data_IF_971979823126
#
_entry.id   IF_971979823126
#
_cell.length_a   1.000
_cell.length_b   1.000
_cell.length_c   1.000
_cell.angle_alpha   90.00
_cell.angle_beta   90.00
_cell.angle_gamma   90.00
#
_symmetry.space_group_name_H-M   'P 1'
#
loop_
_entity.id
_entity.type
_entity.pdbx_description
1 polymer ?
#
# COMPACT_ATOMS: atom_id res chain seq x y z
N UNK A 1 16.33 14.05 6.17
CA UNK A 1 16.42 13.25 5.24
C UNK A 1 17.83 12.33 4.61
N UNK A 2 18.11 11.15 4.54
CA UNK A 2 19.03 10.93 3.98
C UNK A 2 18.92 10.29 2.23
N UNK A 3 19.89 10.09 2.19
CA UNK A 3 19.74 10.04 0.33
C UNK A 3 19.20 8.95 -0.08
N UNK A 4 19.26 7.54 0.61
CA UNK A 4 18.78 6.88 0.21
C UNK A 4 16.91 6.77 -0.08
N UNK A 5 16.57 7.04 1.08
CA UNK A 5 15.50 7.93 1.24
C UNK A 5 14.44 8.36 0.39
N UNK A 6 14.88 9.57 0.07
CA UNK A 6 15.24 10.40 -1.04
C UNK A 6 15.53 9.91 -2.46
N UNK A 7 16.28 9.15 -2.80
CA UNK A 7 16.03 8.26 -4.18
C UNK A 7 15.19 7.19 -3.99
N UNK A 8 14.50 6.71 -3.30
CA UNK A 8 13.41 6.08 -3.32
C UNK A 8 12.24 6.97 -3.18
N UNK A 9 11.90 7.86 -2.71
CA UNK A 9 10.48 9.04 -3.09
C UNK A 9 10.43 9.26 -4.23
N UNK A 10 11.97 9.91 -4.97
CA UNK A 10 12.01 10.05 -6.55
C UNK A 10 11.62 8.88 -7.43
N UNK A 11 12.01 8.42 -6.93
CA UNK A 11 11.72 6.58 -8.38
C UNK A 11 10.28 6.49 -8.14
N UNK A 12 9.78 6.08 -6.64
CA UNK A 12 8.76 5.55 -6.31
C UNK A 12 7.26 6.65 -6.98
N UNK A 13 7.69 7.97 -6.95
CA UNK A 13 7.14 9.01 -7.11
C UNK A 13 6.64 8.92 -8.93
N UNK A 14 8.06 8.91 -9.16
CA UNK A 14 8.05 8.94 -10.93
C UNK A 14 6.94 7.81 -11.16
N UNK A 15 6.86 6.75 -10.89
CA UNK A 15 6.30 5.00 -11.53
C UNK A 15 4.63 5.70 -11.13
N UNK A 16 4.99 6.38 -9.72
CA UNK A 16 3.01 6.17 -9.46
C UNK A 16 2.71 6.94 -10.13
N UNK A 17 3.38 8.48 -11.01
CA UNK A 17 2.92 9.43 -11.48
C UNK A 17 2.19 8.53 -13.39
N UNK A 18 3.25 7.63 -13.26
CA UNK A 18 3.10 6.97 -14.85
C UNK A 18 2.10 6.03 -14.36
N UNK A 19 1.76 5.23 -13.67
CA UNK A 19 1.20 4.11 -13.87
C UNK A 19 -0.74 4.30 -12.73
N UNK A 20 -0.68 5.32 -11.62
CA UNK A 20 -1.73 5.58 -10.81
C UNK A 20 -2.82 5.98 -11.80
N UNK A 21 -2.59 7.35 -12.66
CA UNK A 21 -3.46 8.06 -13.42
C UNK A 21 -4.69 6.82 -14.68
N UNK A 22 -3.33 5.49 -14.92
CA UNK A 22 -4.46 5.09 -15.97
C UNK A 22 -5.48 4.08 -15.54
N UNK A 23 -5.42 4.39 -14.03
CA UNK A 23 -6.30 3.59 -12.94
C UNK A 23 -7.45 4.73 -12.20
N UNK A 24 -7.35 5.58 -12.98
CA UNK A 24 -8.15 7.20 -11.82
C UNK A 24 -7.51 7.14 -10.60
N UNK A 25 -6.62 6.50 -10.15
CA UNK A 25 -5.96 7.67 -8.28
C UNK A 25 -5.16 8.75 -9.30
N UNK A 26 -5.27 9.37 -8.83
CA UNK A 26 -4.68 10.79 -9.28
C UNK A 26 -3.89 11.86 -8.17
N UNK A 27 -4.37 11.64 -6.84
CA UNK A 27 -3.41 12.37 -5.62
C UNK A 27 -2.24 11.57 -5.46
N UNK A 28 -1.46 11.80 -6.59
CA UNK A 28 0.20 11.27 -6.65
C UNK A 28 0.63 10.95 -4.84
N UNK A 29 0.48 12.49 -4.46
CA UNK A 29 1.40 13.07 -3.63
C UNK A 29 0.77 11.79 -2.01
N UNK A 30 -0.09 12.37 -1.94
CA UNK A 30 -0.91 11.19 -1.25
C UNK A 30 -0.82 9.66 -1.30
N UNK A 31 -0.60 8.76 -2.42
CA UNK A 31 -0.37 7.62 -2.61
C UNK A 31 1.12 7.23 -2.76
N UNK A 32 1.95 8.45 -2.50
CA UNK A 32 3.61 8.07 -2.18
C UNK A 32 3.92 8.03 -1.07
N UNK A 33 2.88 9.00 -0.16
CA UNK A 33 3.47 9.32 1.26
C UNK A 33 3.19 8.19 1.67
N UNK A 34 1.55 7.29 1.56
CA UNK A 34 0.83 6.32 2.01
C UNK A 34 1.99 5.01 1.85
N UNK A 35 2.59 5.06 0.89
CA UNK A 35 3.66 3.93 1.12
C UNK A 35 4.99 4.24 1.42
N UNK A 36 5.11 5.46 1.67
CA UNK A 36 6.57 5.62 2.31
C UNK A 36 6.02 5.16 4.46
N UNK A 37 5.13 5.89 4.25
CA UNK A 37 5.12 5.38 5.94
C UNK A 37 4.78 3.95 6.03
N UNK A 38 4.02 3.30 5.06
CA UNK A 38 3.35 1.53 5.37
C UNK A 38 5.14 0.79 5.41
N UNK A 39 5.51 1.61 4.30
CA UNK A 39 6.93 0.38 4.05
C UNK A 39 7.92 0.88 4.52
N UNK A 40 8.02 1.71 4.97
CA UNK A 40 9.30 2.75 6.12
C UNK A 40 10.17 3.32 4.87
N UNK A 41 9.70 3.92 4.04
CA UNK A 41 10.59 4.15 2.69
C UNK A 41 11.33 3.40 2.05
N UNK A 42 10.19 2.20 1.76
CA UNK A 42 10.79 0.74 0.92
C UNK A 42 11.30 -0.01 1.91
N UNK A 43 11.81 0.24 2.71
CA UNK A 43 13.02 -0.33 3.40
C UNK A 43 12.63 -1.61 4.39
N UNK A 44 11.63 -1.67 4.22
CA UNK A 44 10.88 -3.13 4.92
C UNK A 44 11.21 -4.46 4.59
N UNK A 45 11.36 -5.93 4.71
CA UNK A 45 11.75 -6.81 4.02
C UNK A 45 10.81 -7.01 3.18
N UNK A 46 8.93 -6.58 3.44
CA UNK A 46 8.01 -6.45 2.56
C UNK A 46 7.95 -6.00 0.99
N UNK A 47 8.62 -4.66 1.61
CA UNK A 47 8.74 -3.93 0.36
C UNK A 47 10.01 -4.02 -0.53
N UNK A 48 11.44 -4.13 0.46
CA UNK A 48 12.59 -4.50 -0.23
C UNK A 48 12.72 -5.81 -0.95
N UNK A 49 12.09 -6.66 -0.45
CA UNK A 49 12.52 -8.00 -1.10
C UNK A 49 11.13 -8.23 -2.09
N UNK A 50 9.52 -8.16 -1.33
CA UNK A 50 8.45 -8.46 -2.27
C UNK A 50 7.94 -7.33 -2.96
N UNK A 51 8.32 -6.07 -3.28
CA UNK A 51 7.67 -4.97 -3.69
C UNK A 51 6.40 -4.33 -3.01
N UNK A 52 5.75 -5.01 -2.00
CA UNK A 52 4.58 -4.61 -1.58
C UNK A 52 4.49 -3.39 -0.50
N UNK A 53 4.68 -2.53 -1.03
CA UNK A 53 4.98 -0.99 -0.16
C UNK A 53 3.82 -0.67 0.19
N UNK A 54 2.55 -1.22 0.63
CA UNK A 54 1.26 -0.64 1.34
C UNK A 54 0.84 -2.29 2.26
N UNK A 55 1.91 -2.58 2.69
CA UNK A 55 1.69 -3.67 3.81
C UNK A 55 0.00 -4.95 3.51
N UNK A 56 -0.34 -4.92 1.90
CA UNK A 56 -1.49 -5.70 1.71
C UNK A 56 -1.57 -6.85 2.02
N UNK A 57 -2.27 -7.33 2.87
CA UNK A 57 -2.31 -9.26 2.87
C UNK A 57 -3.64 -9.63 1.88
N UNK A 58 -3.11 -11.19 1.45
CA UNK A 58 -3.93 -11.81 0.54
C UNK A 58 -5.24 -11.61 0.28
N UNK A 59 -6.16 -11.89 1.53
CA UNK A 59 -7.33 -12.07 1.65
C UNK A 59 -7.89 -13.20 0.67
N UNK A 60 -9.18 -13.59 0.45
CA UNK A 60 -9.50 -14.35 -0.02
C UNK A 60 -10.01 -15.00 -1.59
N UNK A 61 -9.70 -13.55 -2.20
CA UNK A 61 -10.07 -13.42 -3.52
C UNK A 61 -8.64 -13.40 -4.24
N UNK A 62 -7.49 -13.21 -3.36
CA UNK A 62 -6.45 -12.76 -4.65
C UNK A 62 -5.95 -14.10 -4.74
N UNK A 63 -5.03 -14.12 -6.07
CA UNK A 63 -4.67 -15.17 -6.85
C UNK A 63 -3.27 -15.35 -7.66
N UNK A 64 -2.43 -14.09 -7.18
CA UNK A 64 -0.92 -13.72 -7.36
C UNK A 64 0.15 -14.56 -6.59
N UNK A 65 1.25 -13.99 -6.35
CA UNK A 65 2.23 -14.66 -5.48
C UNK A 65 2.12 -14.12 -3.89
N UNK A 66 2.57 -14.71 -2.91
CA UNK A 66 1.97 -14.57 -2.07
C UNK A 66 3.58 -14.95 -0.84
N UNK A 67 3.70 -13.75 0.18
CA UNK A 67 4.71 -14.95 0.63
C UNK A 67 4.35 -14.29 2.24
N UNK A 68 4.52 -15.59 3.46
CA UNK A 68 4.34 -15.95 4.86
C UNK A 68 5.82 -14.90 5.32
N UNK A 69 5.09 -14.03 6.05
CA UNK A 69 5.56 -13.10 7.20
C UNK A 69 5.23 -12.93 8.40
N UNK A 70 6.41 -13.08 9.44
CA UNK A 70 5.90 -12.65 10.61
C UNK A 70 5.36 -10.96 10.70
N UNK A 71 4.09 -10.90 11.47
CA UNK A 71 4.31 -9.60 11.84
C UNK A 71 3.55 -9.04 13.28
N UNK A 72 3.21 -7.68 13.66
CA UNK A 72 2.40 -7.90 14.87
C UNK A 72 1.16 -7.16 14.78
N UNK A 73 0.21 -8.06 15.01
CA UNK A 73 -1.34 -7.57 15.42
C UNK A 73 -1.51 -6.87 16.55
N UNK A 74 -2.62 -5.18 16.77
CA UNK A 74 -3.41 -5.34 17.99
C UNK A 74 -4.81 -5.75 17.66
N UNK A 75 -5.07 -6.96 18.55
CA UNK A 75 -6.22 -7.76 18.83
C UNK A 75 -6.70 -6.99 19.96
N UNK A 76 -6.15 -6.39 20.81
CA UNK A 76 -6.50 -5.53 22.31
C UNK A 76 -5.41 -4.87 22.34
N UNK A 77 -6.54 -3.42 22.79
CA UNK A 77 -5.78 -2.24 23.02
C UNK A 77 -4.58 -2.36 23.70
N UNK A 78 -3.15 -1.69 23.26
CA UNK A 78 -1.85 -1.29 23.68
C UNK A 78 -1.69 -3.25 23.82
N UNK A 79 -1.58 -4.03 22.97
CA UNK A 79 -1.29 -5.48 23.63
C UNK A 79 -0.87 -5.77 21.95
N UNK A 80 0.39 -6.06 21.33
CA UNK A 80 0.77 -6.25 20.10
C UNK A 80 1.08 -7.54 20.14
N UNK A 81 0.56 -8.73 19.68
CA UNK A 81 0.50 -9.94 19.52
C UNK A 81 1.64 -10.50 17.87
N UNK A 82 2.32 -11.27 18.11
CA UNK A 82 2.97 -11.82 16.93
C UNK A 82 2.25 -13.06 16.21
N UNK A 83 1.83 -12.77 14.81
CA UNK A 83 1.14 -13.80 14.49
C UNK A 83 2.02 -13.74 12.99
N UNK A 84 1.60 -14.69 12.48
CA UNK A 84 2.60 -14.83 10.76
C UNK A 84 0.97 -14.42 9.62
N UNK A 85 1.54 -13.70 8.34
CA UNK A 85 0.32 -13.27 7.80
C UNK A 85 0.77 -13.29 6.34
N UNK A 86 -0.19 -14.08 5.35
CA UNK A 86 0.33 -13.83 3.70
C UNK A 86 0.10 -13.02 3.27
N UNK A 87 0.99 -12.10 2.57
CA UNK A 87 1.26 -10.85 1.99
C UNK A 87 1.41 -11.16 0.47
N UNK A 88 0.52 -9.83 -0.19
CA UNK A 88 0.95 -10.28 -1.50
C UNK A 88 2.28 -9.73 -1.77
N UNK A 89 2.79 -10.89 -2.66
CA UNK A 89 4.52 -10.11 -3.31
C UNK A 89 4.34 -10.00 -5.13
N UNK A 90 5.48 -9.16 -5.18
CA UNK A 90 5.26 -8.54 -6.46
C UNK A 90 6.79 -8.47 -7.18
N UNK A 91 6.75 -9.22 -8.23
CA UNK A 91 8.34 -9.08 -9.03
C UNK A 91 9.36 -7.52 -9.36
N UNK A 92 8.51 -6.57 -9.00
CA UNK A 92 9.21 -5.30 -9.45
C UNK A 92 8.44 -4.32 -8.63
N UNK A 93 9.00 -2.94 -8.72
CA UNK A 93 8.33 -1.63 -8.23
C UNK A 93 6.95 -1.62 -8.70
N UNK A 94 7.33 -1.42 -10.41
CA UNK A 94 6.21 -1.24 -11.23
C UNK A 94 4.85 -2.10 -11.03
N UNK A 95 5.42 -3.46 -10.91
CA UNK A 95 4.10 -4.13 -10.29
C UNK A 95 3.53 -3.93 -9.05
N UNK A 96 4.36 -3.87 -7.94
CA UNK A 96 3.64 -3.35 -6.72
C UNK A 96 2.70 -2.43 -6.49
N UNK A 97 3.12 -1.23 -7.42
CA UNK A 97 2.16 0.08 -7.73
C UNK A 97 0.99 -0.41 -8.55
N UNK A 98 1.10 -1.49 -9.34
CA UNK A 98 -0.22 -1.83 -10.27
C UNK A 98 -0.69 -2.74 -9.04
N UNK A 99 -0.67 -3.34 -8.21
CA UNK A 99 -1.08 -4.03 -6.93
C UNK A 99 -1.52 -3.54 -6.28
N UNK A 100 -1.52 -2.24 -5.79
CA UNK A 100 -2.24 -1.20 -4.80
C UNK A 100 -3.34 -0.44 -5.76
N UNK A 101 -3.38 -0.35 -7.05
CA UNK A 101 -4.08 0.08 -7.92
C UNK A 101 -5.05 -0.60 -7.87
N UNK A 102 -5.16 -2.11 -8.16
CA UNK A 102 -5.99 -3.32 -8.43
C UNK A 102 -6.61 -3.26 -7.36
N UNK A 103 -6.07 -3.06 -6.10
CA UNK A 103 -6.59 -3.97 -4.77
C UNK A 103 -7.55 -2.24 -4.66
N UNK A 104 -7.48 -1.04 -4.82
CA UNK A 104 -8.12 -0.25 -4.55
C UNK A 104 -9.51 -0.01 -5.33
N UNK A 105 -8.82 -0.51 -6.90
CA UNK A 105 -10.14 -0.16 -7.61
C UNK A 105 -10.58 -1.55 -7.64
N UNK A 106 -10.49 -2.65 -7.03
CA UNK A 106 -11.28 -4.11 -7.07
C UNK A 106 -12.34 -3.75 -6.18
N UNK A 107 -12.32 -3.11 -5.08
CA UNK A 107 -13.42 -2.97 -4.00
C UNK A 107 -14.22 -1.83 -3.39
N UNK A 108 -15.45 -1.34 -3.94
CA UNK A 108 -16.35 -0.92 -4.06
C UNK A 108 -16.05 -0.01 -2.56
N UNK A 109 -15.90 0.12 -1.91
CA UNK A 109 -15.71 0.76 -0.47
C UNK A 109 -14.45 1.62 -0.57
N UNK A 110 -13.88 1.41 -1.82
CA UNK A 110 -12.48 2.64 -2.21
C UNK A 110 -13.12 3.17 -3.42
N UNK A 111 -14.21 3.24 -3.90
CA UNK A 111 -14.98 3.89 -5.09
C UNK A 111 -14.79 5.45 -4.82
N UNK A 112 -14.73 6.22 -4.04
CA UNK A 112 -14.56 7.63 -3.36
C UNK A 112 -13.12 7.61 -3.35
N UNK A 113 -11.88 7.37 -4.16
CA UNK A 113 -11.21 7.42 -4.33
C UNK A 113 -10.71 7.80 -5.68
N UNK A 114 -11.10 7.41 -6.52
CA UNK A 114 -11.44 7.52 -7.99
C UNK A 114 -11.55 8.64 -8.39
N UNK A 115 -10.33 9.49 -9.23
CA UNK A 115 -11.25 10.86 -9.45
C UNK A 115 -10.45 11.88 -8.56
N UNK A 116 -10.13 11.56 -7.34
CA UNK A 116 -9.57 12.61 -6.43
C UNK A 116 -8.50 13.09 -6.55
N UNK A 117 -7.75 14.33 -7.02
CA UNK A 117 -6.75 14.83 -7.15
C UNK A 117 -6.45 15.77 -6.19
N UNK A 118 -7.10 16.14 -4.90
CA UNK A 118 -6.52 16.76 -3.49
C UNK A 118 -6.50 15.59 -2.54
N UNK A 119 -4.78 16.22 -2.34
CA UNK A 119 -4.38 15.21 -1.36
C UNK A 119 -4.81 14.69 -0.19
N UNK A 120 -5.12 16.12 0.74
CA UNK A 120 -6.01 15.45 2.02
C UNK A 120 -7.20 14.98 1.65
N UNK A 121 -7.88 15.44 0.79
CA UNK A 121 -9.10 14.44 0.66
C UNK A 121 -8.95 13.05 0.43
N UNK A 122 -8.22 12.68 -0.23
CA UNK A 122 -7.34 11.15 -0.90
C UNK A 122 -7.35 10.95 1.03
N UNK A 123 -6.49 11.46 1.63
CA UNK A 123 -6.03 10.78 2.53
C UNK A 123 -7.91 10.62 3.59
N UNK A 124 -8.18 11.78 3.77
CA UNK A 124 -9.49 11.14 4.78
C UNK A 124 -10.31 9.97 4.65
N UNK A 125 -10.42 10.28 2.66
CA UNK A 125 -11.32 9.76 2.41
C UNK A 125 -10.99 7.86 2.41
N UNK A 126 -9.79 7.41 2.66
CA UNK A 126 -9.44 6.45 2.70
C UNK A 126 -9.08 5.64 3.96
N UNK A 127 -9.18 6.64 5.19
CA UNK A 127 -9.30 6.48 6.11
C UNK A 127 -10.54 6.43 6.69
N UNK A 128 -11.58 6.78 6.10
CA UNK A 128 -12.78 6.66 6.47
C UNK A 128 -13.42 5.70 6.13
N UNK A 129 -12.89 5.05 4.66
CA UNK A 129 -13.11 3.71 4.09
C UNK A 129 -12.39 2.71 4.58
N UNK A 130 -11.68 2.75 5.68
CA UNK A 130 -11.41 1.63 6.53
C UNK A 130 -10.42 1.18 6.23
N UNK A 131 -8.74 1.89 5.67
CA UNK A 131 -7.87 1.17 5.29
C UNK A 131 -6.82 0.69 6.41
N UNK A 132 -7.25 1.04 7.87
CA UNK A 132 -6.28 0.53 8.99
C UNK A 132 -7.04 -0.66 9.23
N UNK A 133 -8.67 -0.87 9.38
CA UNK A 133 -8.87 -2.02 9.40
C UNK A 133 -9.53 -2.60 8.94
N UNK A 134 -9.53 -2.62 7.51
CA UNK A 134 -9.73 -3.57 6.11
C UNK A 134 -8.57 -5.06 6.74
N UNK A 135 -9.29 -6.03 7.12
CA UNK A 135 -8.38 -7.54 7.33
C UNK A 135 -7.36 -7.75 6.27
N UNK A 136 -7.87 -7.08 4.95
CA UNK A 136 -6.80 -7.66 3.79
C UNK A 136 -5.56 -7.07 3.21
N UNK A 137 -5.55 -5.86 4.87
CA UNK A 137 -4.12 -4.57 5.13
C UNK A 137 -3.80 -4.73 6.05
N UNK A 138 -3.83 -5.01 7.10
CA UNK A 138 -3.89 -5.00 8.42
C UNK A 138 -3.47 -6.21 9.06
#
# INVERSE_FOLDING_TARGET
MNETRKKFIIEFWAKCNEICPKYNLRAIDAIVAQACNESRYGESSLANTYHNYYGMKCGSSYNGKSVNLATKEEYQAGVLTDIRANFRAYDSMEEGIKGYCEFITGFSRYSNLLGVTDNHQYIVNIKNDGWATDSRNI
#
